data_IF_520965717313
#
_entry.id   IF_520965717313
#
_cell.length_a   1.000
_cell.length_b   1.000
_cell.length_c   1.000
_cell.angle_alpha   90.00
_cell.angle_beta   90.00
_cell.angle_gamma   90.00
#
_symmetry.space_group_name_H-M   'P 1'
#
loop_
_entity.id
_entity.type
_entity.pdbx_description
1 polymer ?
#
# COMPACT_ATOMS: atom_id res chain seq x y z
N UNK A 1 1.38 -6.03 46.72
CA UNK A 1 2.33 -4.87 47.10
C UNK A 1 2.72 -4.88 45.11
N UNK A 2 3.68 -4.92 44.83
CA UNK A 2 3.95 -5.02 43.73
C UNK A 2 3.14 -5.35 42.47
N UNK A 3 2.43 -6.23 42.36
CA UNK A 3 1.06 -6.16 41.34
C UNK A 3 0.19 -4.67 41.51
N UNK A 4 0.15 -4.11 42.38
CA UNK A 4 -0.75 -3.12 42.96
C UNK A 4 0.20 -2.02 42.25
N UNK A 5 1.56 -1.96 42.45
CA UNK A 5 2.48 -0.63 42.13
C UNK A 5 2.46 -0.78 40.75
N UNK A 6 2.87 -2.10 39.98
CA UNK A 6 3.08 -2.15 38.52
C UNK A 6 1.40 -1.39 37.81
N UNK A 7 0.58 -1.77 38.20
CA UNK A 7 -1.25 -1.12 37.80
C UNK A 7 -0.68 0.56 38.29
N UNK A 8 -0.58 1.17 38.96
CA UNK A 8 -0.67 2.27 39.36
C UNK A 8 0.10 3.03 38.34
N UNK A 9 2.03 2.14 38.30
CA UNK A 9 2.73 2.97 36.84
C UNK A 9 2.44 3.12 35.74
N UNK A 10 1.12 1.47 35.25
CA UNK A 10 0.60 1.55 33.85
C UNK A 10 -0.28 2.38 33.75
N UNK A 11 -1.08 3.11 35.17
CA UNK A 11 -1.86 4.06 34.67
C UNK A 11 -1.27 5.43 34.56
N UNK A 12 0.07 5.31 35.10
CA UNK A 12 0.62 7.28 35.70
C UNK A 12 0.93 7.52 33.92
N UNK A 13 1.81 6.09 33.23
CA UNK A 13 2.16 6.38 31.94
C UNK A 13 0.99 6.21 30.96
N UNK A 14 -0.07 5.58 31.20
CA UNK A 14 -0.89 5.90 29.90
C UNK A 14 -1.88 6.85 30.37
N UNK A 15 -1.72 7.84 31.81
CA UNK A 15 -2.27 9.10 31.70
C UNK A 15 -1.06 10.33 31.30
N UNK A 16 -0.03 10.28 31.53
CA UNK A 16 0.70 11.05 30.51
C UNK A 16 1.17 10.78 29.15
N UNK A 17 0.81 9.47 28.38
CA UNK A 17 0.70 9.42 27.07
C UNK A 17 -0.34 9.88 26.28
N UNK A 18 -1.30 9.99 27.53
CA UNK A 18 -2.28 11.22 27.29
C UNK A 18 -2.46 12.35 26.80
N UNK A 19 -1.67 13.11 27.96
CA UNK A 19 -1.34 14.28 28.22
C UNK A 19 -0.60 15.28 27.28
N UNK A 20 0.51 14.51 26.85
CA UNK A 20 1.57 14.31 25.63
C UNK A 20 0.82 14.49 24.42
N UNK A 21 -0.10 13.19 24.05
CA UNK A 21 -1.23 13.17 22.86
C UNK A 21 -2.05 14.39 22.71
N UNK A 22 -2.44 15.01 23.82
CA UNK A 22 -3.25 16.65 23.80
C UNK A 22 -2.79 17.79 23.56
N UNK A 23 -1.63 17.72 23.99
CA UNK A 23 -0.39 18.81 23.82
C UNK A 23 -0.10 19.01 22.52
N UNK A 24 0.06 17.35 22.14
CA UNK A 24 0.47 17.02 20.26
C UNK A 24 -0.38 18.07 19.31
N UNK A 25 -1.61 17.42 19.53
CA UNK A 25 -2.98 17.87 18.50
C UNK A 25 -3.32 19.18 18.86
N UNK A 26 -2.46 20.55 19.86
CA UNK A 26 -3.20 21.43 19.92
C UNK A 26 -2.04 22.23 19.36
N UNK A 27 -0.55 21.88 19.47
CA UNK A 27 0.58 22.67 18.97
C UNK A 27 0.46 22.21 16.93
N UNK A 28 -0.42 21.67 16.78
CA UNK A 28 0.17 21.14 15.13
C UNK A 28 -1.22 21.61 14.53
N UNK A 29 -2.33 21.98 14.93
CA UNK A 29 -3.39 22.64 14.59
C UNK A 29 -3.46 23.75 13.51
N UNK A 30 -3.57 23.13 12.08
CA UNK A 30 -4.00 23.50 11.03
C UNK A 30 -4.97 22.99 10.10
N UNK A 31 -5.36 23.65 9.17
CA UNK A 31 -7.04 23.31 8.12
C UNK A 31 -6.46 21.65 7.85
N UNK A 32 -5.49 21.67 7.63
CA UNK A 32 -5.26 20.18 6.96
C UNK A 32 -5.41 19.13 7.81
N UNK A 33 -4.63 19.46 9.03
CA UNK A 33 -5.10 18.37 10.19
C UNK A 33 -6.33 18.44 10.94
N UNK A 34 -7.14 19.85 10.72
CA UNK A 34 -8.76 20.14 11.33
C UNK A 34 -9.67 18.69 9.88
N UNK A 35 -8.91 19.01 8.94
CA UNK A 35 -9.67 17.82 7.82
C UNK A 35 -9.71 16.41 8.18
N UNK A 36 -8.08 16.20 8.63
CA UNK A 36 -8.27 14.91 8.89
C UNK A 36 -8.82 14.58 10.42
N UNK A 37 -9.20 15.41 11.21
CA UNK A 37 -9.55 15.10 12.45
C UNK A 37 -10.86 14.79 12.42
N UNK A 38 -11.82 15.44 11.63
CA UNK A 38 -13.02 15.16 10.54
C UNK A 38 -13.47 13.52 10.13
N UNK A 39 -12.16 13.22 9.82
CA UNK A 39 -12.34 11.76 8.83
C UNK A 39 -11.71 10.42 9.53
N UNK A 40 -10.94 10.72 10.38
CA UNK A 40 -10.10 9.83 11.44
C UNK A 40 -10.03 9.86 12.68
N UNK A 41 -10.20 8.31 13.27
CA UNK A 41 -10.35 8.43 14.61
C UNK A 41 -8.71 8.90 15.11
N UNK A 42 -9.51 9.08 17.03
CA UNK A 42 -8.50 9.64 17.53
C UNK A 42 -6.62 8.67 17.36
N UNK A 43 -7.00 7.23 17.72
CA UNK A 43 -5.82 6.30 17.36
C UNK A 43 -5.20 6.61 16.11
N UNK A 44 -5.61 6.62 15.51
CA UNK A 44 -4.76 6.77 14.09
C UNK A 44 -4.52 8.36 13.45
N UNK A 45 -4.79 9.49 14.17
CA UNK A 45 -4.58 10.74 14.13
C UNK A 45 -3.17 11.02 15.09
N UNK A 46 -3.59 9.69 16.05
CA UNK A 46 -2.45 9.32 17.37
C UNK A 46 -0.84 8.61 16.23
N UNK A 47 -1.39 7.98 15.47
CA UNK A 47 -0.17 8.00 14.81
C UNK A 47 0.41 8.72 13.37
N UNK A 48 -0.15 9.47 13.37
CA UNK A 48 -0.05 10.72 12.15
C UNK A 48 0.98 11.54 13.28
N UNK A 49 0.33 12.17 14.56
CA UNK A 49 1.40 12.83 15.09
C UNK A 49 3.06 12.51 15.13
N UNK A 50 2.38 10.86 15.71
CA UNK A 50 3.60 10.84 16.29
C UNK A 50 4.82 10.46 14.87
N UNK A 51 4.64 10.12 13.94
CA UNK A 51 5.43 10.08 12.34
C UNK A 51 5.90 11.30 12.45
N UNK A 52 4.95 12.92 12.21
CA UNK A 52 5.40 14.12 12.08
C UNK A 52 6.36 14.64 13.07
N UNK A 53 6.41 13.99 14.56
CA UNK A 53 7.62 14.00 16.12
C UNK A 53 8.73 13.58 15.99
N UNK A 54 8.25 12.27 14.69
CA UNK A 54 9.66 11.56 14.23
C UNK A 54 10.37 12.16 13.01
N UNK A 55 9.93 12.83 12.69
CA UNK A 55 10.52 13.43 11.41
C UNK A 55 9.93 12.83 10.49
N UNK A 56 9.60 11.36 9.89
CA UNK A 56 8.95 10.79 8.93
C UNK A 56 7.94 11.26 8.00
N UNK A 57 7.16 12.25 9.21
CA UNK A 57 5.92 13.51 8.08
C UNK A 57 6.70 14.65 8.63
N UNK A 58 6.82 15.59 7.69
CA UNK A 58 7.28 17.09 8.03
C UNK A 58 5.70 17.93 7.98
N UNK A 59 5.03 17.37 6.92
CA UNK A 59 3.84 18.23 6.61
C UNK A 59 2.81 16.81 6.20
N UNK A 60 1.54 16.88 6.19
CA UNK A 60 0.60 16.26 5.68
C UNK A 60 -0.37 17.74 5.14
N UNK A 61 -0.87 17.36 4.09
CA UNK A 61 -1.61 17.97 3.13
C UNK A 61 -3.01 17.14 2.80
N UNK A 62 -3.73 17.66 1.45
CA UNK A 62 -4.78 17.32 1.18
C UNK A 62 -5.08 15.41 0.63
N UNK A 63 -5.97 14.89 0.38
CA UNK A 63 -6.63 13.95 -0.08
C UNK A 63 -6.29 14.27 -1.17
N UNK A 64 -5.34 12.77 -1.83
CA UNK A 64 -4.77 12.87 -3.24
C UNK A 64 -6.16 11.48 -4.15
N UNK A 65 -6.26 10.46 -3.14
CA UNK A 65 -7.42 9.17 -3.63
C UNK A 65 -8.21 9.19 -2.31
N UNK A 66 -9.52 8.82 -2.75
CA UNK A 66 -10.42 7.85 -1.75
C UNK A 66 -11.11 6.60 -2.34
N UNK A 67 -10.45 5.87 -1.46
CA UNK A 67 -11.13 4.70 -1.91
C UNK A 67 -12.36 3.95 -0.51
N UNK A 68 -12.90 2.58 -0.53
CA UNK A 68 -13.32 2.03 0.22
C UNK A 68 -13.16 1.51 1.40
N UNK A 69 -11.57 1.51 0.81
CA UNK A 69 -10.51 0.72 2.09
C UNK A 69 -9.58 1.67 2.76
N UNK A 70 -9.13 2.53 2.02
CA UNK A 70 -8.17 3.29 2.36
C UNK A 70 -8.67 4.43 2.04
N UNK A 71 -8.03 5.72 2.52
CA UNK A 71 -8.27 7.36 2.20
C UNK A 71 -6.24 7.30 1.63
N UNK A 72 -5.94 7.76 0.77
CA UNK A 72 -4.32 8.11 0.16
C UNK A 72 -4.41 9.83 0.64
N UNK A 73 -3.22 10.66 1.14
CA UNK A 73 -2.75 11.67 1.62
C UNK A 73 -1.47 11.98 0.56
N UNK A 74 -1.60 13.31 0.08
CA UNK A 74 -0.01 14.10 -0.04
C UNK A 74 0.47 14.56 1.18
N UNK A 75 2.03 14.60 1.01
CA UNK A 75 2.62 14.91 2.41
C UNK A 75 3.81 15.13 2.24
N UNK A 76 4.76 16.10 2.87
CA UNK A 76 6.33 16.19 2.98
C UNK A 76 6.98 14.83 3.87
N UNK A 77 8.01 13.78 3.54
CA UNK A 77 8.71 13.36 4.22
C UNK A 77 10.10 14.09 4.11
N UNK A 78 10.72 13.36 5.19
CA UNK A 78 12.54 13.73 5.16
C UNK A 78 13.31 14.18 3.89
N UNK A 79 12.80 13.07 2.47
CA UNK A 79 13.36 13.30 1.49
C UNK A 79 12.70 13.48 0.56
N UNK A 80 11.95 14.21 -0.16
CA UNK A 80 10.90 14.78 -0.57
C UNK A 80 9.55 14.50 -0.55
N UNK A 81 8.29 14.09 -1.34
CA UNK A 81 7.05 14.27 -1.15
C UNK A 81 7.16 12.24 -1.19
N UNK A 82 5.91 12.61 -0.09
CA UNK A 82 5.12 11.13 0.43
C UNK A 82 3.85 11.05 -0.35
N UNK A 83 3.30 9.63 -0.66
CA UNK A 83 1.98 9.24 -0.62
C UNK A 83 1.86 8.63 1.06
N UNK A 84 0.47 8.90 1.78
CA UNK A 84 0.66 8.48 3.35
C UNK A 84 -1.13 7.73 3.23
N UNK A 85 -1.22 6.41 3.04
CA UNK A 85 -2.22 5.20 2.70
C UNK A 85 -2.43 5.39 4.18
N UNK A 86 -3.68 5.53 4.63
CA UNK A 86 -4.24 5.41 5.73
C UNK A 86 -5.72 4.32 5.85
N UNK A 87 -5.82 3.13 5.86
CA UNK A 87 -6.93 1.94 6.11
C UNK A 87 -7.55 2.74 6.35
N UNK A 88 -8.73 2.33 6.09
CA UNK A 88 -10.14 2.37 7.09
C UNK A 88 -10.69 1.35 8.04
N UNK A 89 -10.61 1.86 9.64
CA UNK A 89 -11.17 0.95 10.60
C UNK A 89 -12.48 0.37 10.89
N UNK A 90 -13.12 1.27 10.26
CA UNK A 90 -14.47 0.97 10.49
C UNK A 90 -15.66 -0.24 9.36
N UNK A 91 -14.60 -0.21 8.02
CA UNK A 91 -15.60 -0.93 6.83
C UNK A 91 -15.83 -2.49 7.35
N UNK A 92 -16.85 -2.97 7.41
CA UNK A 92 -17.31 -4.24 7.98
C UNK A 92 -17.14 -5.15 6.28
N UNK A 93 -17.42 -4.56 5.08
CA UNK A 93 -17.37 -5.28 3.71
C UNK A 93 -15.58 -5.45 3.44
N UNK A 94 -14.90 -4.74 3.80
CA UNK A 94 -13.43 -4.90 4.23
C UNK A 94 -12.77 -6.35 4.35
N UNK A 95 -13.33 -6.59 5.70
CA UNK A 95 -12.78 -8.27 5.81
C UNK A 95 -13.20 -9.57 4.83
N UNK A 96 -14.59 -9.22 4.34
CA UNK A 96 -15.03 -10.86 4.00
C UNK A 96 -14.06 -10.76 2.15
N UNK A 97 -13.29 -9.71 1.39
CA UNK A 97 -12.81 -9.47 0.54
C UNK A 97 -11.13 -9.50 0.76
N UNK A 98 -10.56 -9.57 1.69
CA UNK A 98 -9.34 -10.11 2.39
C UNK A 98 -8.89 -11.19 2.74
N UNK A 99 -10.25 -12.37 2.93
CA UNK A 99 -9.80 -13.74 3.33
C UNK A 99 -9.07 -14.10 2.47
N UNK A 100 -9.03 -14.33 1.11
CA UNK A 100 -8.74 -15.06 -0.11
C UNK A 100 -7.25 -14.50 0.04
N UNK A 101 -7.06 -13.37 0.27
CA UNK A 101 -5.52 -12.72 -0.29
C UNK A 101 -4.64 -12.51 1.19
N UNK A 102 -5.12 -13.81 2.22
CA UNK A 102 -4.14 -13.66 3.25
C UNK A 102 -4.52 -15.14 4.31
N UNK A 103 -5.22 -16.09 3.02
CA UNK A 103 -5.16 -17.70 3.48
C UNK A 103 -3.92 -18.24 3.00
N UNK A 104 -3.49 -18.94 4.00
CA UNK A 104 -1.77 -19.56 3.60
C UNK A 104 -0.94 -18.32 4.34
N UNK A 105 -1.25 -17.28 4.39
CA UNK A 105 -0.17 -16.62 4.73
C UNK A 105 0.76 -16.43 6.33
N UNK A 106 1.73 -16.84 6.80
CA UNK A 106 1.96 -17.14 8.06
C UNK A 106 2.16 -15.88 8.59
N UNK A 107 2.09 -14.99 8.24
CA UNK A 107 2.18 -13.19 9.14
C UNK A 107 0.32 -13.25 9.91
N UNK A 108 -0.50 -13.90 9.16
CA UNK A 108 -2.03 -13.50 9.73
C UNK A 108 -2.59 -14.92 10.77
N UNK A 109 -1.33 -16.01 10.76
CA UNK A 109 -1.66 -17.50 11.54
C UNK A 109 -2.38 -17.15 13.13
N UNK A 110 -1.87 -15.93 13.99
CA UNK A 110 -1.94 -15.30 15.35
C UNK A 110 -2.59 -14.36 15.37
N UNK A 111 -3.14 -13.79 14.44
CA UNK A 111 -4.28 -12.45 14.76
C UNK A 111 -5.39 -12.20 16.24
N UNK A 112 -4.66 -11.87 16.50
CA UNK A 112 -6.15 -11.22 17.68
C UNK A 112 -7.21 -11.25 17.31
N UNK A 113 -8.59 -11.93 17.98
CA UNK A 113 -9.89 -11.40 17.05
C UNK A 113 -10.15 -9.90 17.29
N UNK A 114 -10.49 -9.26 16.18
CA UNK A 114 -11.12 -7.80 16.05
C UNK A 114 -10.42 -7.04 14.47
N UNK A 115 -11.12 -5.63 14.05
CA UNK A 115 -11.27 -5.48 12.83
C UNK A 115 -9.66 -4.64 13.20
N UNK A 116 -9.28 -4.08 14.24
CA UNK A 116 -8.18 -2.94 13.88
C UNK A 116 -6.37 -4.13 13.89
N UNK A 117 -6.29 -4.98 14.72
CA UNK A 117 -5.07 -5.55 14.63
C UNK A 117 -4.92 -6.37 13.13
N UNK A 118 -6.59 -6.59 12.62
CA UNK A 118 -6.41 -6.97 10.90
C UNK A 118 -5.93 -6.39 10.03
N UNK A 119 -6.71 -5.41 10.21
CA UNK A 119 -5.96 -3.74 9.54
C UNK A 119 -4.77 -3.25 9.57
N UNK A 120 -3.95 -3.58 10.53
CA UNK A 120 -2.27 -3.31 10.98
C UNK A 120 -2.14 -4.05 10.35
N UNK A 121 -2.05 -5.32 10.31
CA UNK A 121 -1.07 -6.48 9.66
C UNK A 121 -1.48 -6.04 8.07
N UNK A 122 -2.42 -5.86 7.61
CA UNK A 122 -2.98 -5.44 5.93
C UNK A 122 -1.90 -4.42 5.91
N UNK A 123 -2.07 -3.25 6.78
CA UNK A 123 -1.01 -2.48 6.20
C UNK A 123 0.65 -2.47 6.21
N UNK A 124 0.69 -3.55 7.50
CA UNK A 124 2.22 -4.14 7.10
C UNK A 124 3.00 -5.48 6.15
N UNK A 125 1.32 -5.80 5.80
CA UNK A 125 1.78 -6.75 4.60
C UNK A 125 1.94 -6.07 3.53
N UNK A 126 1.01 -5.02 2.77
CA UNK A 126 1.36 -4.05 1.97
C UNK A 126 2.87 -3.47 1.86
N UNK A 127 3.39 -2.81 3.25
CA UNK A 127 5.18 -2.33 3.09
C UNK A 127 5.79 -3.60 3.20
N UNK A 128 5.64 -4.71 3.29
CA UNK A 128 6.11 -5.63 3.35
C UNK A 128 6.23 -5.91 2.16
N UNK A 129 5.42 -6.05 1.48
CA UNK A 129 5.07 -6.96 -0.16
C UNK A 129 5.68 -5.28 -1.15
N UNK A 130 5.63 -4.02 -0.59
CA UNK A 130 6.35 -2.82 -1.66
C UNK A 130 7.83 -3.56 -1.40
N UNK A 131 8.73 -3.56 -0.40
CA UNK A 131 9.68 -3.98 0.11
C UNK A 131 10.27 -4.80 -0.47
N UNK A 132 9.43 -6.49 -0.80
CA UNK A 132 10.24 -6.95 -1.67
C UNK A 132 10.38 -6.56 -3.22
N UNK A 133 8.87 -6.08 -3.68
CA UNK A 133 9.37 -5.84 -4.85
C UNK A 133 9.99 -4.96 -5.47
N UNK A 134 10.64 -3.89 -4.61
CA UNK A 134 11.56 -2.80 -4.79
C UNK A 134 13.13 -3.30 -4.53
N UNK A 135 13.07 -4.36 -3.64
CA UNK A 135 14.31 -4.41 -3.74
C UNK A 135 14.61 -5.70 -4.83
N UNK A 136 13.59 -6.54 -5.39
CA UNK A 136 13.40 -7.49 -6.51
C UNK A 136 13.60 -6.31 -8.09
N UNK A 137 13.86 -4.65 -7.74
CA UNK A 137 14.31 -3.98 -8.71
C UNK A 137 12.86 -3.11 -9.84
N UNK A 138 11.59 -3.96 -9.01
CA UNK A 138 10.69 -3.59 -9.63
C UNK A 138 10.23 -2.19 -9.29
N UNK A 139 9.36 -1.29 -10.63
CA UNK A 139 9.19 0.08 -9.81
C UNK A 139 8.24 0.37 -9.69
N UNK A 140 7.92 0.80 -8.05
CA UNK A 140 6.90 0.52 -7.15
C UNK A 140 7.43 1.95 -6.35
N UNK A 141 6.05 2.59 -5.60
CA UNK A 141 6.07 3.32 -4.46
C UNK A 141 7.42 3.07 -3.49
N UNK A 142 8.34 3.61 -3.51
CA UNK A 142 9.51 3.58 -2.32
C UNK A 142 8.69 3.42 -0.88
N UNK A 143 8.74 2.15 -0.04
CA UNK A 143 7.98 2.05 0.75
C UNK A 143 9.06 3.49 2.36
N UNK A 144 8.56 3.60 2.89
CA UNK A 144 8.93 4.81 4.10
C UNK A 144 8.91 4.12 5.03
N UNK A 145 7.68 4.18 5.84
CA UNK A 145 7.41 3.59 7.16
C UNK A 145 6.09 3.21 7.32
N UNK A 146 5.51 2.25 7.65
CA UNK A 146 4.16 1.67 8.54
C UNK A 146 4.01 1.68 9.50
N UNK A 147 2.89 2.45 10.40
CA UNK A 147 2.79 2.20 12.04
C UNK A 147 1.06 2.44 11.86
N UNK A 148 0.36 0.77 12.73
CA UNK A 148 -1.00 0.85 12.85
C UNK A 148 -1.41 0.86 11.44
N UNK A 149 -2.17 1.28 10.77
CA UNK A 149 -3.16 1.65 9.22
C UNK A 149 -2.65 2.76 8.99
N UNK A 150 -1.42 3.23 9.13
CA UNK A 150 -0.85 4.11 8.10
C UNK A 150 0.59 3.54 7.67
N UNK A 151 0.17 3.42 6.35
CA UNK A 151 1.48 3.72 5.36
C UNK A 151 2.16 4.45 4.62
N UNK A 152 3.27 5.04 4.66
CA UNK A 152 3.78 6.25 4.62
C UNK A 152 5.08 5.59 3.08
N UNK A 153 4.96 6.00 2.15
CA UNK A 153 5.79 5.39 0.71
C UNK A 153 5.89 6.79 -0.10
N UNK A 154 7.15 6.17 -1.16
CA UNK A 154 7.33 7.94 -1.89
C UNK A 154 6.26 8.29 -2.68
N UNK A 155 5.91 9.56 -2.64
CA UNK A 155 4.95 9.92 -3.60
C UNK A 155 5.61 9.66 -5.25
N UNK A 156 4.41 9.17 -6.05
CA UNK A 156 4.59 9.01 -7.24
C UNK A 156 4.01 9.98 -8.14
N UNK A 157 4.25 11.14 -8.72
CA UNK A 157 3.64 12.39 -9.16
C UNK A 157 4.34 13.78 -8.85
N UNK A 158 3.97 14.76 -8.97
CA UNK A 158 4.48 16.18 -9.03
C UNK A 158 3.89 17.01 -8.40
N UNK A 159 3.88 18.03 -7.59
CA UNK A 159 3.43 18.68 -6.55
C UNK A 159 1.99 18.68 -6.25
N UNK A 160 1.97 17.98 -5.23
CA UNK A 160 0.55 17.48 -5.38
C UNK A 160 -0.06 16.32 -5.95
N UNK A 161 0.06 16.27 -7.27
CA UNK A 161 -0.98 15.49 -8.31
C UNK A 161 0.04 14.74 -8.66
N UNK A 162 -0.80 12.92 -8.51
CA UNK A 162 -0.93 11.45 -8.64
C UNK A 162 -0.38 11.45 -10.17
N UNK A 163 0.88 10.95 -10.61
CA UNK A 163 1.07 10.12 -12.07
C UNK A 163 -0.14 9.28 -12.30
N UNK A 164 -0.78 9.91 -13.63
CA UNK A 164 -1.60 9.16 -13.88
C UNK A 164 -1.31 7.66 -14.16
N UNK A 165 -3.14 6.83 -14.01
CA UNK A 165 -3.02 5.66 -14.12
C UNK A 165 -2.57 4.84 -15.62
N UNK A 166 -2.46 3.49 -16.10
CA UNK A 166 -2.47 3.50 -17.28
C UNK A 166 -3.96 3.68 -18.01
N UNK A 167 -4.87 3.56 -17.20
CA UNK A 167 -6.33 4.09 -17.35
C UNK A 167 -6.44 5.21 -17.76
N UNK A 168 -5.97 5.87 -17.53
CA UNK A 168 -5.97 7.81 -17.26
C UNK A 168 -5.07 8.64 -18.77
N UNK A 169 -3.85 7.93 -18.61
CA UNK A 169 -2.74 7.72 -19.57
C UNK A 169 -2.43 7.91 -20.91
N UNK A 170 -2.36 8.71 -21.64
CA UNK A 170 -2.12 8.72 -22.61
C UNK A 170 -0.93 8.24 -23.27
N UNK A 171 -0.63 6.70 -23.78
CA UNK A 171 0.39 6.06 -23.61
C UNK A 171 0.85 6.21 -25.38
N UNK A 172 2.44 6.80 -25.62
CA UNK A 172 2.96 7.06 -26.97
C UNK A 172 3.60 5.67 -27.61
N UNK A 173 3.86 4.98 -26.40
CA UNK A 173 4.69 3.62 -27.18
C UNK A 173 3.74 2.91 -26.19
N UNK A 174 2.88 1.64 -26.20
CA UNK A 174 1.86 0.95 -25.33
C UNK A 174 2.83 -0.02 -25.73
N UNK A 175 3.38 -0.95 -26.71
CA UNK A 175 4.39 -1.62 -26.64
C UNK A 175 5.20 -2.05 -25.84
N UNK A 176 5.98 -0.80 -25.66
CA UNK A 176 7.10 -0.70 -25.04
C UNK A 176 6.86 -0.37 -23.25
N UNK A 177 5.43 0.02 -23.06
CA UNK A 177 5.09 0.35 -21.10
C UNK A 177 4.56 -1.59 -21.34
N UNK A 178 4.02 -2.23 -22.44
CA UNK A 178 3.38 -3.85 -21.75
C UNK A 178 4.63 -4.86 -21.92
N UNK A 179 5.86 -4.29 -22.31
CA UNK A 179 7.22 -5.11 -22.17
C UNK A 179 8.04 -4.80 -21.06
N UNK A 180 7.33 -3.98 -20.04
CA UNK A 180 8.03 -3.17 -19.03
C UNK A 180 7.16 -4.03 -17.95
N UNK A 181 6.13 -3.82 -18.21
CA UNK A 181 5.42 -4.53 -16.82
C UNK A 181 5.20 -5.95 -17.32
N UNK A 182 5.09 -6.34 -18.34
CA UNK A 182 5.53 -7.76 -18.10
C UNK A 182 7.08 -8.50 -17.61
N UNK A 183 8.29 -7.41 -17.59
CA UNK A 183 9.32 -7.81 -17.13
C UNK A 183 8.94 -7.65 -15.52
N UNK A 184 8.05 -6.52 -15.03
CA UNK A 184 8.16 -6.66 -13.62
C UNK A 184 7.53 -7.55 -13.09
N UNK A 185 6.09 -8.27 -13.65
CA UNK A 185 5.40 -9.78 -13.40
C UNK A 185 6.70 -10.57 -13.26
N UNK A 186 7.26 -11.18 -14.28
CA UNK A 186 8.40 -11.93 -13.69
C UNK A 186 9.24 -11.38 -12.50
N UNK A 187 9.92 -10.44 -12.60
CA UNK A 187 10.55 -9.77 -11.46
C UNK A 187 9.88 -9.90 -9.65
N UNK A 188 9.01 -9.59 -9.62
CA UNK A 188 8.12 -10.00 -8.99
C UNK A 188 7.80 -11.72 -8.33
N UNK A 189 7.28 -12.56 -9.66
CA UNK A 189 7.19 -14.18 -9.19
C UNK A 189 8.64 -14.62 -8.94
N UNK A 190 9.75 -14.41 -9.92
CA UNK A 190 11.23 -15.03 -9.45
C UNK A 190 11.99 -14.23 -8.61
N UNK A 191 12.14 -13.31 -8.34
CA UNK A 191 12.63 -12.60 -7.49
C UNK A 191 12.30 -11.91 -6.34
N UNK A 192 11.38 -11.05 -6.10
CA UNK A 192 10.25 -11.33 -4.40
C UNK A 192 9.23 -12.11 -4.42
N UNK A 193 9.41 -13.22 -5.07
CA UNK A 193 8.19 -14.48 -4.54
C UNK A 193 7.10 -14.36 -4.22
N UNK A 194 6.60 -13.19 -4.98
CA UNK A 194 5.15 -12.55 -5.13
C UNK A 194 4.37 -12.66 -6.22
N UNK A 195 2.79 -12.74 -6.30
CA UNK A 195 1.58 -12.08 -7.22
C UNK A 195 1.56 -11.23 -6.96
N UNK A 196 1.40 -10.43 -7.82
CA UNK A 196 0.57 -8.82 -7.51
C UNK A 196 -0.75 -9.00 -6.80
N UNK A 197 -2.17 -10.24 -7.73
CA UNK A 197 -3.18 -10.43 -7.48
C UNK A 197 -4.38 -9.67 -7.81
N UNK A 198 -4.00 -8.51 -8.26
CA UNK A 198 -4.98 -7.87 -8.84
C UNK A 198 -4.64 -7.06 -9.60
N UNK A 199 -3.84 -6.72 -10.64
CA UNK A 199 -3.07 -5.99 -11.25
C UNK A 199 -3.81 -6.04 -12.50
N UNK A 200 -4.01 -4.73 -13.04
CA UNK A 200 -4.70 -3.64 -13.88
C UNK A 200 -4.39 -2.70 -14.77
N UNK A 201 -5.17 -1.88 -15.55
CA UNK A 201 -4.71 -0.73 -16.06
C UNK A 201 -5.26 0.31 -14.77
N UNK A 202 -5.75 0.19 -13.02
CA UNK A 202 -6.13 0.70 -12.23
C UNK A 202 -4.86 0.77 -11.76
N UNK A 203 -3.89 -0.27 -11.22
CA UNK A 203 -2.96 -0.27 -10.60
C UNK A 203 -1.76 0.11 -11.06
N UNK A 204 -1.24 0.14 -12.32
CA UNK A 204 0.31 0.90 -12.67
C UNK A 204 -0.25 2.63 -13.04
N UNK A 205 0.66 3.36 -12.85
CA UNK A 205 1.12 4.51 -12.69
C UNK A 205 2.22 4.64 -14.51
N UNK A 206 1.94 5.81 -15.01
CA UNK A 206 2.87 5.87 -15.48
C UNK A 206 3.61 7.35 -15.29
N UNK A 207 4.86 7.34 -14.88
CA UNK A 207 5.59 8.20 -14.57
C UNK A 207 6.95 8.24 -14.99
N UNK A 208 7.33 9.54 -15.87
CA UNK A 208 8.67 9.64 -16.16
C UNK A 208 9.27 8.82 -17.35
N UNK A 209 7.89 8.56 -18.16
CA UNK A 209 8.11 7.65 -19.36
C UNK A 209 8.45 5.93 -19.34
N UNK A 210 7.89 5.56 -18.12
CA UNK A 210 7.87 4.30 -17.85
C UNK A 210 6.37 4.03 -16.77
N UNK A 211 6.55 2.11 -16.61
CA UNK A 211 4.96 2.02 -15.68
C UNK A 211 5.95 1.60 -14.13
N UNK A 212 4.71 2.04 -13.58
CA UNK A 212 4.82 2.01 -11.70
C UNK A 212 3.83 1.33 -11.78
N UNK A 213 4.12 0.10 -10.47
CA UNK A 213 2.83 -0.68 -9.90
C UNK A 213 3.25 -0.71 -9.02
N UNK A 214 1.62 -0.42 -8.51
CA UNK A 214 1.20 0.25 -6.81
C UNK A 214 0.20 -0.78 -6.59
N UNK A 215 -0.68 -0.50 -5.28
CA UNK A 215 -1.53 -1.15 -4.39
C UNK A 215 -0.88 -2.78 -4.33
N UNK A 216 0.24 -2.62 -3.21
CA UNK A 216 0.22 -4.32 -3.03
C UNK A 216 -0.37 -5.20 -2.08
N UNK A 217 -1.74 -4.60 -1.30
CA UNK A 217 -2.43 -4.95 -0.32
C UNK A 217 -2.73 -6.35 -0.81
N UNK A 218 -3.08 -6.90 -1.96
CA UNK A 218 -3.54 -8.10 -2.03
C UNK A 218 -2.61 -8.87 -2.80
N UNK A 219 -1.50 -8.26 -2.87
CA UNK A 219 -0.61 -9.20 -3.55
C UNK A 219 0.01 -10.35 -2.59
N UNK A 220 0.30 -11.61 -3.09
CA UNK A 220 0.58 -12.81 -2.38
C UNK A 220 1.41 -13.11 -2.17
N UNK A 221 1.77 -14.53 -1.83
CA UNK A 221 2.99 -15.34 -1.92
C UNK A 221 2.71 -16.28 -3.13
N UNK A 222 4.00 -16.51 -4.00
CA UNK A 222 4.20 -17.07 -4.84
C UNK A 222 3.44 -18.81 -4.30
N UNK A 223 3.81 -18.71 -3.80
CA UNK A 223 3.31 -20.74 -2.96
C UNK A 223 1.85 -20.37 -2.37
N UNK A 224 1.22 -19.40 -2.33
CA UNK A 224 0.00 -19.06 -1.75
C UNK A 224 -1.04 -20.00 -2.56
N UNK A 225 -2.33 -20.70 -2.17
CA UNK A 225 -2.98 -22.05 -2.75
C UNK A 225 -3.33 -21.32 -4.52
N UNK A 226 -3.73 -20.36 -4.16
CA UNK A 226 -4.62 -19.72 -5.69
C UNK A 226 -3.50 -18.86 -6.32
N UNK A 227 -1.71 -18.65 -5.72
CA UNK A 227 -1.09 -17.94 -6.84
C UNK A 227 -1.19 -18.16 -8.58
N UNK A 228 -1.57 -19.20 -8.72
CA UNK A 228 -1.77 -19.69 -9.92
C UNK A 228 -2.60 -19.25 -10.85
N UNK A 229 -3.94 -19.38 -10.50
CA UNK A 229 -4.84 -18.24 -10.97
C UNK A 229 -4.99 -16.29 -10.45
N UNK A 230 -4.53 -16.26 -9.18
CA UNK A 230 -4.04 -14.90 -9.54
C UNK A 230 -3.29 -14.37 -10.48
N UNK A 231 -2.45 -15.06 -10.54
CA UNK A 231 -1.34 -14.52 -12.05
C UNK A 231 -1.84 -14.47 -13.32
N UNK A 232 -2.87 -15.83 -13.54
CA UNK A 232 -3.30 -15.70 -14.53
C UNK A 232 -4.28 -14.80 -14.88
N UNK A 233 -5.10 -14.40 -13.92
CA UNK A 233 -6.06 -13.18 -14.03
C UNK A 233 -5.41 -12.43 -14.11
N UNK A 234 -3.87 -11.75 -13.79
CA UNK A 234 -3.54 -10.50 -13.76
C UNK A 234 -2.93 -9.95 -15.64
N UNK A 235 -1.86 -11.36 -15.89
CA UNK A 235 -1.74 -11.24 -17.16
C UNK A 235 -2.72 -11.32 -18.03
N UNK A 236 -4.12 -12.25 -17.90
CA UNK A 236 -5.31 -11.72 -18.61
C UNK A 236 -5.78 -10.25 -18.56
N UNK A 237 -5.71 -9.51 -17.81
CA UNK A 237 -6.03 -8.53 -17.30
C UNK A 237 -5.50 -7.32 -18.35
N UNK A 238 -3.91 -7.33 -18.02
CA UNK A 238 -2.86 -6.89 -18.97
C UNK A 238 -3.01 -7.30 -20.08
N UNK A 239 -3.28 -8.47 -20.54
CA UNK A 239 -3.03 -8.60 -22.04
C UNK A 239 -4.82 -8.06 -22.97
N UNK A 240 -5.64 -8.15 -22.43
CA UNK A 240 -6.92 -7.41 -22.61
C UNK A 240 -6.48 -6.27 -22.81
N UNK A 241 -6.28 -5.06 -21.90
CA UNK A 241 -5.71 -3.63 -22.13
C UNK A 241 -5.44 -3.21 -22.78
N UNK A 242 -3.77 -4.18 -22.79
CA UNK A 242 -2.94 -3.98 -24.31
C UNK A 242 -3.27 -4.12 -25.67
N UNK A 243 -4.26 -5.10 -25.52
CA UNK A 243 -5.08 -5.55 -27.15
C UNK A 243 -5.91 -4.53 -27.71
N UNK A 244 -6.40 -3.85 -26.52
CA UNK A 244 -7.64 -2.84 -27.67
C UNK A 244 -6.58 -1.37 -27.64
N UNK A 245 -5.23 -1.09 -26.89
CA UNK A 245 -4.67 -0.18 -27.49
C UNK A 245 -3.82 -0.54 -28.88
N UNK A 246 -4.38 -1.72 -29.48
CA UNK A 246 -3.46 -2.05 -30.51
C UNK A 246 -2.07 -3.01 -30.47
N UNK A 247 -1.86 -3.91 -29.48
CA UNK A 247 -0.75 -4.31 -28.97
C UNK A 247 -0.38 -5.92 -29.46
N UNK A 248 0.64 -5.78 -29.90
CA UNK A 248 -0.15 -7.76 -30.20
C UNK A 248 0.89 -7.97 -29.24
N UNK A 249 0.06 -8.13 -28.25
CA UNK A 249 0.17 -9.58 -26.95
C UNK A 249 0.22 -10.44 -27.07
N UNK A 250 1.04 -11.37 -26.45
CA UNK A 250 1.46 -12.94 -26.71
C UNK A 250 0.16 -13.61 -26.29
N UNK A 251 0.10 -14.65 -26.45
CA UNK A 251 -0.92 -15.93 -25.89
C UNK A 251 -0.76 -16.11 -24.43
N UNK A 252 -1.92 -16.36 -23.58
CA UNK A 252 -1.92 -16.06 -22.27
C UNK A 252 -0.99 -17.12 -21.39
N UNK A 253 -1.52 -18.08 -22.02
CA UNK A 253 -0.48 -19.75 -21.92
C UNK A 253 1.10 -19.29 -22.39
N UNK A 254 1.17 -18.58 -23.43
CA UNK A 254 2.74 -18.66 -23.24
C UNK A 254 3.11 -17.56 -22.53
N UNK A 255 2.62 -16.51 -21.98
CA UNK A 255 3.35 -15.17 -21.09
C UNK A 255 3.77 -16.08 -19.79
N UNK A 256 2.42 -16.99 -18.93
CA UNK A 256 2.08 -17.71 -17.64
C UNK A 256 3.27 -18.36 -18.27
N UNK A 257 3.50 -19.00 -18.93
CA UNK A 257 5.20 -20.02 -18.96
C UNK A 257 6.43 -18.88 -18.75
N UNK A 258 6.15 -17.92 -19.44
CA UNK A 258 7.53 -17.40 -19.87
C UNK A 258 8.08 -16.70 -18.26
N UNK A 259 6.98 -16.18 -17.12
CA UNK A 259 7.08 -16.06 -16.17
C UNK A 259 7.32 -16.97 -15.08
N UNK A 260 6.69 -18.17 -14.92
CA UNK A 260 7.08 -19.50 -14.22
C UNK A 260 8.13 -20.02 -14.95
N UNK A 261 8.52 -20.64 -15.88
CA UNK A 261 9.77 -21.11 -16.23
C UNK A 261 11.18 -20.66 -15.97
N UNK A 262 10.97 -19.11 -16.13
CA UNK A 262 12.04 -18.17 -16.46
C UNK A 262 12.01 -18.73 -18.25
N UNK A 263 13.02 -17.42 -19.06
CA UNK A 263 12.96 -17.70 -20.43
C UNK A 263 14.55 -18.12 -20.42
#
# INVERSE_FOLDING_TARGET
>A
MEEEEERIVERLELRERRYITEQLMKEKRSEEMEALEEVFDKPTLMIIYRMLNRGVLKKVFGAVKAGKESKVYWGKGKTGDVAIKIYLTTSKDFRKGMLTYIEGDPRFQRVKKGTRPLIYLWAKKEFKNLQLAYSAKVKVPKPVAVEGNVLVMKFVGEKGEPAPTLKEALLNNPARIYRQILRYVWLLYNKAGLVHGDLSEYNVMVWKGGPVLFDFAQAVSKFHPMAGEFLRRDLYNLNFYFRKLGVKTKELETVLKQVVEGS
#
